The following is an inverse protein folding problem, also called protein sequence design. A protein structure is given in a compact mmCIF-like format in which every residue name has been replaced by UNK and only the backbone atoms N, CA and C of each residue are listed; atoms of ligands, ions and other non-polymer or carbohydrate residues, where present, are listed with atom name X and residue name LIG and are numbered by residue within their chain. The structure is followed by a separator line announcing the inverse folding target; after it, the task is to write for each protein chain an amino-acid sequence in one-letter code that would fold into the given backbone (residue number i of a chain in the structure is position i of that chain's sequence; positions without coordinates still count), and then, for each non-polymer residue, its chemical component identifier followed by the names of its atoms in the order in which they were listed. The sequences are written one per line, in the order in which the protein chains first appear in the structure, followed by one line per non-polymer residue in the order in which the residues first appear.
data_IF_013377579611
#
_entry.id   IF_013377579611
#
_cell.length_a   1.000
_cell.length_b   1.000
_cell.length_c   1.000
_cell.angle_alpha   90.00
_cell.angle_beta   90.00
_cell.angle_gamma   90.00
#
_symmetry.space_group_name_H-M   'P 1'
#
loop_
_entity.id
_entity.type
_entity.pdbx_description
1 polymer ?
#
# COMPACT_ATOMS: atom_id res chain seq x y z
N UNK A 1 -6.85 -27.35 9.22
CA UNK A 1 -5.92 -26.09 8.69
C UNK A 1 -6.13 -24.87 9.91
N UNK A 2 -5.72 -24.61 10.50
CA UNK A 2 -6.23 -23.57 12.23
C UNK A 2 -5.58 -22.36 11.69
N UNK A 3 -6.18 -21.38 11.50
CA UNK A 3 -5.26 -20.01 11.51
C UNK A 3 -4.54 -19.32 12.97
N UNK A 4 -3.42 -19.76 12.95
CA UNK A 4 -2.51 -18.99 14.09
C UNK A 4 -2.53 -17.46 13.52
N UNK A 5 -3.76 -16.33 14.00
CA UNK A 5 -3.24 -15.15 13.39
C UNK A 5 -2.84 -14.83 14.74
N UNK A 6 -1.51 -14.24 14.95
CA UNK A 6 -0.69 -13.92 15.99
C UNK A 6 -1.28 -12.58 15.81
N UNK A 7 -1.44 -12.14 17.09
CA UNK A 7 -2.06 -10.83 17.43
C UNK A 7 -0.75 -9.90 17.11
N UNK A 8 -0.39 -9.07 16.47
CA UNK A 8 0.15 -7.80 16.18
C UNK A 8 0.43 -7.42 17.38
N UNK A 9 1.82 -7.32 18.35
CA UNK A 9 1.72 -7.06 19.57
C UNK A 9 1.88 -5.16 19.39
N UNK A 10 1.00 -4.80 19.48
CA UNK A 10 0.82 -3.04 19.00
C UNK A 10 2.32 -2.51 20.08
N UNK A 11 2.78 -1.51 19.43
CA UNK A 11 3.81 -0.90 20.06
C UNK A 11 3.67 -0.35 21.84
N UNK A 12 4.72 -1.23 22.34
CA UNK A 12 4.67 -0.22 23.25
C UNK A 12 6.11 0.65 23.54
N UNK A 13 5.68 2.22 23.32
CA UNK A 13 6.25 3.11 23.88
C UNK A 13 5.95 3.98 23.08
N UNK A 14 4.63 4.45 23.47
CA UNK A 14 4.34 6.01 23.91
C UNK A 14 2.82 6.77 24.62
N UNK A 15 3.60 6.32 25.48
CA UNK A 15 2.56 7.03 26.58
C UNK A 15 2.13 7.92 26.45
N UNK A 16 0.87 8.59 26.06
CA UNK A 16 0.17 9.59 27.06
C UNK A 16 -0.12 8.84 28.15
N UNK A 17 0.06 9.49 29.41
CA UNK A 17 -0.30 9.02 30.34
C UNK A 17 -1.87 8.94 30.59
N UNK A 18 -2.70 8.37 30.70
CA UNK A 18 -4.23 8.18 30.71
C UNK A 18 -4.66 8.29 31.93
N UNK A 19 -4.52 9.29 32.66
CA UNK A 19 -6.13 9.71 33.90
C UNK A 19 -6.04 8.68 34.79
N UNK A 20 -5.27 8.73 35.78
CA UNK A 20 -5.57 7.93 37.39
C UNK A 20 -6.14 9.66 37.65
N UNK A 21 -7.41 8.69 37.78
CA UNK A 21 -8.39 9.87 38.90
C UNK A 21 -7.73 9.59 40.51
N UNK A 22 -6.67 10.49 40.81
CA UNK A 22 -6.37 10.44 41.91
C UNK A 22 -6.29 12.31 42.64
N UNK A 23 -6.80 12.49 43.25
CA UNK A 23 -7.14 13.86 43.76
C UNK A 23 -5.83 14.28 44.47
N UNK A 24 -4.91 14.77 43.68
CA UNK A 24 -3.42 15.81 44.06
C UNK A 24 -3.10 16.35 42.93
N UNK A 25 -2.98 17.88 43.30
CA UNK A 25 -2.26 18.38 42.41
C UNK A 25 -0.47 18.50 41.62
N UNK A 26 -0.70 18.05 40.29
CA UNK A 26 0.45 18.09 39.67
C UNK A 26 0.31 18.99 38.36
N UNK A 27 1.23 20.26 38.57
CA UNK A 27 1.50 21.32 37.66
C UNK A 27 1.85 20.68 36.60
N UNK A 28 1.17 20.77 35.56
CA UNK A 28 1.46 19.92 34.25
C UNK A 28 2.25 21.41 33.49
N UNK A 29 3.61 21.28 33.14
CA UNK A 29 4.51 22.26 32.68
C UNK A 29 3.31 22.46 31.48
N UNK A 30 3.20 24.18 31.32
CA UNK A 30 2.30 24.51 30.34
C UNK A 30 3.26 24.53 28.85
N UNK A 31 4.74 24.45 28.94
CA UNK A 31 5.48 24.50 27.39
C UNK A 31 4.89 23.23 27.05
N UNK A 32 4.76 22.14 27.56
CA UNK A 32 4.14 20.43 26.97
C UNK A 32 3.25 20.26 25.81
N UNK A 33 2.19 20.89 27.28
CA UNK A 33 0.84 21.11 26.65
C UNK A 33 0.48 21.87 25.53
N UNK A 34 1.59 23.00 25.48
CA UNK A 34 1.36 23.82 24.21
C UNK A 34 2.14 23.31 23.06
N UNK A 35 3.23 22.47 23.22
CA UNK A 35 4.10 21.96 21.93
C UNK A 35 2.58 19.98 21.54
N UNK A 36 1.94 19.76 22.19
CA UNK A 36 1.05 19.04 21.79
C UNK A 36 -0.16 19.62 21.76
N UNK A 37 -0.48 20.80 21.77
CA UNK A 37 -1.70 21.16 20.63
C UNK A 37 -1.72 21.91 19.91
N UNK A 38 -0.02 22.24 19.21
CA UNK A 38 -0.29 22.76 18.40
C UNK A 38 0.59 21.90 16.71
N UNK A 39 1.06 20.77 17.33
CA UNK A 39 1.00 19.68 17.23
C UNK A 39 -0.58 18.93 16.21
N UNK A 40 -1.46 18.68 17.23
CA UNK A 40 -2.91 18.88 17.28
C UNK A 40 -3.23 19.55 16.09
N UNK A 41 -3.10 20.59 16.05
CA UNK A 41 -3.93 21.57 15.48
C UNK A 41 -2.78 21.54 13.84
N UNK A 42 -1.99 21.09 13.96
CA UNK A 42 -1.17 20.93 12.43
C UNK A 42 -1.71 19.73 11.92
N UNK A 43 -2.29 18.62 12.71
CA UNK A 43 -2.73 17.72 12.13
C UNK A 43 -3.71 17.32 11.88
N UNK A 44 -4.77 18.23 12.62
CA UNK A 44 -6.00 18.46 11.85
C UNK A 44 -6.44 19.22 10.74
N UNK A 45 -5.70 20.39 10.78
CA UNK A 45 -5.17 21.10 9.71
C UNK A 45 -5.47 20.19 8.18
N UNK A 46 -4.14 19.13 8.17
CA UNK A 46 -3.84 18.17 7.14
C UNK A 46 -4.70 17.74 6.78
N UNK A 47 -5.57 16.86 7.84
CA UNK A 47 -6.60 16.31 8.10
C UNK A 47 -7.88 16.53 6.73
N UNK A 48 -8.33 18.03 7.75
CA UNK A 48 -9.19 18.34 6.98
C UNK A 48 -8.74 18.62 5.60
N UNK A 49 -7.74 19.51 5.49
CA UNK A 49 -7.19 19.34 3.83
C UNK A 49 -7.13 18.53 2.75
N UNK A 50 -6.77 17.20 3.42
CA UNK A 50 -6.74 15.99 2.74
C UNK A 50 -8.28 15.53 2.44
N UNK A 51 -9.22 16.19 3.63
CA UNK A 51 -10.33 15.40 3.62
C UNK A 51 -11.27 16.34 2.21
N UNK A 52 -11.15 17.31 1.97
CA UNK A 52 -11.61 18.34 0.95
C UNK A 52 -10.91 17.69 -0.22
N UNK A 53 -9.45 17.39 -0.41
CA UNK A 53 -9.02 17.09 -1.93
C UNK A 53 -9.57 15.58 -1.87
N UNK A 54 -10.10 14.92 -1.61
CA UNK A 54 -10.58 13.51 -1.61
C UNK A 54 -11.62 13.34 -3.36
N UNK A 55 -10.87 12.53 -3.52
CA UNK A 55 -11.17 11.98 -4.99
C UNK A 55 -12.14 10.90 -4.84
N UNK A 56 -13.94 10.73 -5.27
CA UNK A 56 -14.72 9.97 -5.04
C UNK A 56 -15.01 9.39 -6.01
N UNK A 57 -14.80 9.89 -7.75
CA UNK A 57 -15.12 9.34 -8.95
C UNK A 57 -14.07 7.60 -8.88
N UNK A 58 -13.74 7.12 -9.75
CA UNK A 58 -12.97 5.80 -10.27
C UNK A 58 -12.40 6.17 -11.17
N UNK A 59 -11.20 6.66 -10.20
CA UNK A 59 -9.61 6.37 -10.77
C UNK A 59 -9.00 5.62 -11.65
N UNK A 60 -8.71 5.30 -12.87
CA UNK A 60 -7.70 4.49 -13.33
C UNK A 60 -6.40 4.90 -13.37
N UNK A 61 -5.15 4.50 -12.08
CA UNK A 61 -4.00 4.92 -12.26
C UNK A 61 -2.87 3.89 -13.34
N UNK A 62 -3.67 2.95 -13.43
CA UNK A 62 -2.94 2.20 -14.61
C UNK A 62 -3.42 1.65 -15.84
N UNK A 63 -3.18 2.38 -16.74
CA UNK A 63 -3.61 2.73 -18.27
C UNK A 63 -3.55 0.93 -18.73
N UNK A 64 -2.27 0.21 -18.74
CA UNK A 64 -1.69 -1.22 -18.81
C UNK A 64 -2.64 -2.13 -18.30
N UNK A 65 -2.63 -2.42 -16.99
CA UNK A 65 -3.39 -3.09 -16.38
C UNK A 65 -5.10 -2.99 -16.74
N UNK A 66 -5.53 -1.98 -16.83
CA UNK A 66 -6.83 -1.84 -17.13
C UNK A 66 -7.03 -2.11 -18.50
N UNK A 67 -5.99 -1.91 -19.72
CA UNK A 67 -6.12 -2.80 -21.28
C UNK A 67 -5.91 -4.24 -20.90
N UNK A 68 -5.18 -4.24 -19.93
CA UNK A 68 -4.66 -6.47 -19.88
C UNK A 68 -6.52 -6.97 -19.62
N UNK A 69 -7.20 -6.43 -18.90
CA UNK A 69 -8.35 -6.31 -17.61
C UNK A 69 -9.54 -6.71 -18.71
N UNK A 70 -9.43 -5.66 -19.99
CA UNK A 70 -10.44 -5.56 -21.10
C UNK A 70 -10.31 -7.20 -21.60
N UNK A 71 -9.27 -7.22 -22.24
CA UNK A 71 -8.87 -8.16 -22.99
C UNK A 71 -8.72 -9.51 -22.66
N UNK A 72 -8.84 -10.35 -21.17
CA UNK A 72 -8.76 -10.97 -20.75
C UNK A 72 -10.24 -11.73 -20.86
N UNK A 73 -10.11 -13.25 -21.14
CA UNK A 73 -11.60 -13.70 -21.16
C UNK A 73 -11.58 -14.05 -19.78
N UNK A 74 -13.18 -13.98 -19.27
CA UNK A 74 -14.43 -14.42 -18.82
C UNK A 74 -15.14 -14.89 -18.42
N UNK A 75 -15.91 -15.63 -17.48
CA UNK A 75 -16.90 -16.67 -17.61
C UNK A 75 -17.61 -15.53 -16.35
N UNK A 76 -19.11 -15.35 -16.51
CA UNK A 76 -19.69 -14.96 -15.57
C UNK A 76 -18.76 -13.69 -15.02
N UNK A 77 -18.35 -12.76 -15.26
CA UNK A 77 -17.68 -11.96 -14.91
C UNK A 77 -16.21 -12.18 -13.79
N UNK A 78 -16.00 -13.58 -13.98
CA UNK A 78 -14.56 -14.30 -13.13
C UNK A 78 -13.49 -14.13 -14.47
N UNK A 79 -12.41 -13.95 -14.56
CA UNK A 79 -11.51 -14.52 -15.18
C UNK A 79 -11.64 -16.00 -15.46
N UNK A 80 -10.78 -16.78 -16.49
CA UNK A 80 -11.15 -17.80 -17.20
C UNK A 80 -9.56 -18.31 -16.30
N UNK A 81 -9.10 -19.17 -16.42
CA UNK A 81 -7.80 -20.16 -16.77
C UNK A 81 -7.95 -19.94 -18.15
N UNK A 82 -7.42 -19.93 -19.06
CA UNK A 82 -6.40 -20.29 -20.45
C UNK A 82 -6.23 -21.79 -19.81
N UNK A 83 -7.05 -22.75 -20.63
CA UNK A 83 -6.35 -24.30 -20.48
C UNK A 83 -5.00 -24.28 -21.11
N UNK A 84 -3.97 -24.67 -20.75
CA UNK A 84 -2.58 -24.82 -21.59
C UNK A 84 -3.02 -25.15 -22.85
N UNK A 85 -3.81 -25.92 -23.30
CA UNK A 85 -4.12 -25.99 -24.61
C UNK A 85 -4.17 -25.39 -26.15
N UNK A 86 -4.30 -23.78 -25.53
CA UNK A 86 -4.04 -23.02 -26.84
C UNK A 86 -3.55 -21.99 -26.90
N UNK A 87 -2.72 -21.81 -25.51
CA UNK A 87 -1.37 -21.26 -25.70
C UNK A 87 -0.56 -22.50 -26.13
N UNK A 88 -0.55 -22.05 -27.99
CA UNK A 88 0.38 -22.79 -29.00
C UNK A 88 1.98 -23.26 -27.91
N UNK A 89 2.23 -24.29 -27.69
CA UNK A 89 3.56 -24.44 -27.46
C UNK A 89 4.42 -23.77 -28.14
N UNK A 90 4.40 -22.43 -27.87
CA UNK A 90 5.96 -21.38 -28.03
C UNK A 90 6.47 -22.12 -27.26
N UNK A 91 7.64 -23.08 -27.67
CA UNK A 91 9.09 -23.43 -27.42
C UNK A 91 9.05 -22.10 -26.17
N UNK A 92 9.26 -22.44 -24.88
CA UNK A 92 10.51 -22.03 -24.19
C UNK A 92 11.50 -22.09 -25.17
N UNK A 93 12.85 -21.16 -25.57
CA UNK A 93 13.97 -20.84 -25.29
C UNK A 93 14.31 -20.62 -24.09
N UNK A 94 14.05 -21.29 -22.86
CA UNK A 94 14.56 -21.17 -22.00
C UNK A 94 16.39 -21.92 -21.82
N UNK A 95 17.07 -20.79 -22.87
CA UNK A 95 18.24 -20.80 -23.37
C UNK A 95 18.16 -18.94 -23.20
N UNK A 96 18.25 -18.64 -21.74
CA UNK A 96 18.77 -17.45 -22.01
C UNK A 96 20.54 -17.37 -22.27
N UNK A 97 20.89 -17.21 -23.50
CA UNK A 97 22.30 -17.27 -24.25
C UNK A 97 22.30 -15.53 -23.82
N UNK A 98 23.45 -15.97 -22.63
CA UNK A 98 24.22 -14.03 -22.44
C UNK A 98 25.18 -13.68 -23.33
N UNK A 99 25.84 -14.55 -24.48
CA UNK A 99 26.46 -14.00 -25.13
C UNK A 99 25.59 -13.48 -26.62
N UNK A 100 24.30 -13.60 -26.31
CA UNK A 100 23.42 -12.48 -27.42
C UNK A 100 23.36 -11.05 -27.47
N UNK A 101 23.88 -10.46 -26.14
CA UNK A 101 23.48 -9.29 -25.94
C UNK A 101 25.34 -8.48 -25.58
N UNK A 102 26.23 -9.34 -26.16
CA UNK A 102 27.34 -8.53 -26.09
C UNK A 102 27.91 -8.02 -27.66
N UNK A 103 27.30 -8.87 -28.64
CA UNK A 103 27.70 -8.53 -30.03
C UNK A 103 26.93 -6.81 -30.70
N UNK A 104 26.27 -6.68 -29.80
CA UNK A 104 25.34 -5.33 -30.11
C UNK A 104 25.42 -4.33 -29.00
N UNK A 105 26.02 -4.31 -28.11
CA UNK A 105 26.51 -2.95 -27.60
C UNK A 105 27.83 -2.24 -27.57
N UNK A 106 28.25 -2.50 -28.55
CA UNK A 106 29.79 -2.02 -29.06
C UNK A 106 29.80 -1.94 -30.64
N UNK A 107 28.70 -1.35 -31.62
CA UNK A 107 28.59 -0.48 -32.53
C UNK A 107 27.36 0.89 -32.30
N UNK A 108 27.62 1.93 -31.83
CA UNK A 108 27.13 3.01 -31.55
C UNK A 108 27.38 3.91 -30.47
#
# INVERSE_FOLDING_TARGET
MSYCGSTFTDAASSTPKEVAIANGGESLNPNMVVGATVEREAKLMRYKEKRKKRCYEKQIRYASRKAYAQMRPRVRGRFAKIPEATTSPLPLPSTYDPSRLELVRWLG
#
